data_IF_509330514059
#
_entry.id   IF_509330514059
#
_cell.length_a   1.000
_cell.length_b   1.000
_cell.length_c   1.000
_cell.angle_alpha   90.00
_cell.angle_beta   90.00
_cell.angle_gamma   90.00
#
_symmetry.space_group_name_H-M   'P 1'
#
loop_
_entity.id
_entity.type
_entity.pdbx_description
1 polymer ?
#
# COMPACT_ATOMS: atom_id res chain seq x y z
N UNK A 1 -17.13 -9.56 7.48
CA UNK A 1 -16.59 -8.27 6.83
C UNK A 1 -16.30 -8.64 5.75
N UNK A 2 -16.21 -8.14 4.58
CA UNK A 2 -15.74 -8.56 3.23
C UNK A 2 -14.45 -7.67 3.56
N UNK A 3 -13.10 -8.32 2.95
CA UNK A 3 -12.35 -7.52 2.53
C UNK A 3 -12.53 -6.50 1.60
N UNK A 4 -11.49 -5.63 1.50
CA UNK A 4 -11.58 -4.81 0.54
C UNK A 4 -10.45 -5.40 -1.08
N UNK A 5 -10.93 -5.39 -2.22
CA UNK A 5 -10.15 -6.25 -3.43
C UNK A 5 -9.68 -4.87 -3.35
N UNK A 6 -8.15 -5.26 -3.98
CA UNK A 6 -6.75 -4.85 -4.88
C UNK A 6 -7.42 -4.63 -6.45
N UNK A 7 -7.03 -3.77 -7.63
CA UNK A 7 -7.11 -3.58 -8.35
C UNK A 7 -6.11 -2.93 -9.09
N UNK A 8 -5.15 -3.35 -9.74
CA UNK A 8 -3.67 -3.09 -10.71
C UNK A 8 -4.25 -1.54 -11.33
N UNK A 9 -3.22 -0.62 -10.75
CA UNK A 9 -3.58 0.17 -11.67
C UNK A 9 -2.54 1.09 -12.65
N UNK A 10 -0.96 0.97 -11.77
CA UNK A 10 0.21 0.95 -12.86
C UNK A 10 1.38 0.76 -12.47
N UNK A 11 2.58 0.46 -12.99
CA UNK A 11 3.33 0.22 -12.38
C UNK A 11 4.36 1.74 -13.05
N UNK A 12 5.48 1.61 -11.79
CA UNK A 12 6.13 2.53 -12.13
C UNK A 12 7.98 2.11 -11.93
N UNK A 13 8.78 2.36 -13.18
CA UNK A 13 10.35 1.99 -12.58
C UNK A 13 11.01 3.00 -11.78
N UNK A 14 11.73 2.38 -10.95
CA UNK A 14 12.69 3.57 -10.16
C UNK A 14 13.99 3.75 -10.86
N UNK A 15 14.18 3.08 -12.04
CA UNK A 15 15.49 3.66 -13.04
C UNK A 15 15.25 4.94 -13.64
N UNK A 16 13.99 5.20 -14.00
CA UNK A 16 13.43 6.49 -14.51
C UNK A 16 13.70 7.82 -13.29
N UNK A 17 13.59 7.51 -12.16
CA UNK A 17 13.86 8.73 -10.97
C UNK A 17 14.67 9.43 -11.25
N UNK A 18 15.81 8.27 -11.50
CA UNK A 18 17.21 8.93 -11.01
C UNK A 18 18.10 9.71 -12.44
N UNK A 19 17.28 9.95 -13.44
CA UNK A 19 17.78 10.15 -14.62
C UNK A 19 19.16 9.85 -15.06
N UNK A 20 18.52 8.31 -14.82
CA UNK A 20 20.11 7.51 -15.11
C UNK A 20 19.84 6.38 -16.81
N UNK A 21 19.99 7.19 -17.78
CA UNK A 21 19.42 6.35 -18.94
C UNK A 21 19.94 5.36 -19.20
N UNK A 22 21.07 4.39 -18.79
CA UNK A 22 21.32 3.47 -18.65
C UNK A 22 20.84 2.31 -18.04
N UNK A 23 21.53 2.75 -16.70
CA UNK A 23 21.42 1.92 -16.01
C UNK A 23 19.98 1.07 -15.52
N UNK A 24 18.94 1.72 -16.51
CA UNK A 24 18.19 1.09 -15.74
C UNK A 24 17.50 -0.20 -16.22
N UNK A 25 18.07 -0.46 -16.88
CA UNK A 25 17.63 -1.48 -17.42
C UNK A 25 17.07 -2.91 -16.71
N UNK A 26 17.37 -2.49 -15.39
CA UNK A 26 17.15 -3.70 -14.72
C UNK A 26 15.54 -3.65 -14.63
N UNK A 27 14.69 -4.38 -15.09
CA UNK A 27 12.91 -3.94 -15.20
C UNK A 27 13.09 -4.86 -13.81
N UNK A 28 13.84 -5.27 -13.18
CA UNK A 28 13.39 -6.02 -11.76
C UNK A 28 13.20 -4.92 -10.71
N UNK A 29 13.80 -3.49 -10.88
CA UNK A 29 13.90 -2.54 -9.95
C UNK A 29 12.15 -1.66 -10.20
N UNK A 30 10.85 -1.72 -9.50
CA UNK A 30 9.99 -1.33 -9.92
C UNK A 30 9.04 -1.73 -8.90
N UNK A 31 7.94 -0.58 -9.02
CA UNK A 31 6.56 -0.75 -7.65
C UNK A 31 5.75 -0.54 -9.16
N UNK A 32 4.50 -1.55 -8.35
CA UNK A 32 3.34 -1.52 -8.82
C UNK A 32 2.37 -1.11 -7.67
N UNK A 33 1.80 -0.16 -8.36
CA UNK A 33 0.61 0.47 -7.29
C UNK A 33 -1.04 -0.38 -7.84
N UNK A 34 -1.48 -0.34 -6.26
CA UNK A 34 -2.60 -1.34 -6.87
C UNK A 34 -3.97 -0.62 -5.77
N UNK A 35 -5.05 0.20 -6.44
CA UNK A 35 -6.12 0.99 -5.82
C UNK A 35 -7.11 -0.20 -4.57
N UNK A 36 -7.35 0.22 -4.17
CA UNK A 36 -8.57 -0.83 -3.10
C UNK A 36 -10.12 -0.51 -3.44
N UNK A 37 -10.83 -1.52 -3.62
CA UNK A 37 -12.33 -1.80 -4.22
C UNK A 37 -13.26 -2.14 -2.88
N UNK A 38 -14.34 -1.39 -2.72
CA UNK A 38 -14.81 -1.44 -1.44
C UNK A 38 -16.14 -2.56 -2.21
N UNK A 39 -16.80 -2.57 -1.16
CA UNK A 39 -17.89 -3.66 -1.30
C UNK A 39 -19.02 -3.42 -2.88
N UNK A 40 -18.84 -1.92 -2.56
CA UNK A 40 -19.86 -1.30 -3.62
C UNK A 40 -19.27 -1.29 -4.89
N UNK A 41 -17.73 -1.41 -5.09
CA UNK A 41 -17.35 -1.19 -6.14
C UNK A 41 -16.44 -0.13 -6.18
N UNK A 42 -16.47 0.50 -5.37
CA UNK A 42 -16.16 2.09 -5.64
C UNK A 42 -14.44 2.58 -4.73
N UNK A 43 -14.04 2.82 -5.63
CA UNK A 43 -12.73 2.86 -5.46
C UNK A 43 -12.54 3.83 -3.79
N UNK A 44 -11.79 3.55 -2.70
CA UNK A 44 -10.86 3.75 -1.80
C UNK A 44 -10.52 5.01 -2.05
N UNK A 45 -10.80 6.32 -1.49
CA UNK A 45 -10.08 7.45 -1.56
C UNK A 45 -8.66 7.55 -0.63
N UNK A 46 -7.73 7.69 -1.06
CA UNK A 46 -6.56 8.38 -0.21
C UNK A 46 -5.92 6.79 0.68
N UNK A 47 -6.32 5.76 0.87
CA UNK A 47 -5.48 4.49 0.59
C UNK A 47 -5.26 3.49 -0.10
N UNK A 48 -4.43 3.10 -0.71
CA UNK A 48 -3.69 2.52 -1.38
C UNK A 48 -2.67 0.93 -0.77
N UNK A 49 -2.15 0.26 -2.07
CA UNK A 49 -0.99 -0.40 -1.80
C UNK A 49 -0.45 -0.68 -2.79
N UNK A 50 0.98 -0.68 -2.85
CA UNK A 50 2.33 -0.59 -3.23
C UNK A 50 2.92 -2.07 -3.18
N UNK A 51 3.19 -2.87 -4.24
CA UNK A 51 4.01 -3.68 -4.26
C UNK A 51 5.66 -3.62 -4.95
N UNK A 52 6.55 -3.51 -3.75
CA UNK A 52 7.92 -2.85 -4.65
C UNK A 52 8.74 -4.02 -4.50
N UNK A 53 9.28 -4.22 -5.67
CA UNK A 53 10.14 -5.22 -6.18
C UNK A 53 11.71 -4.59 -6.80
N UNK A 54 12.84 -5.37 -6.04
CA UNK A 54 13.78 -4.80 -6.77
C UNK A 54 14.67 -5.86 -6.94
N UNK A 55 16.27 -5.99 -7.59
CA UNK A 55 17.09 -6.59 -8.69
C UNK A 55 17.51 -7.76 -7.48
N UNK A 56 17.57 -7.13 -6.49
CA UNK A 56 18.41 -7.99 -5.12
C UNK A 56 17.32 -9.09 -4.46
N UNK A 57 16.25 -9.08 -5.37
CA UNK A 57 15.58 -9.85 -4.55
C UNK A 57 14.31 -9.43 -3.41
N UNK A 58 14.75 -8.30 -3.49
CA UNK A 58 13.61 -7.38 -2.24
C UNK A 58 12.24 -7.76 -2.65
N UNK A 59 11.13 -7.90 -2.15
CA UNK A 59 9.88 -7.90 -2.48
C UNK A 59 9.10 -7.84 -1.43
N UNK A 60 8.43 -6.52 -1.07
CA UNK A 60 7.41 -6.30 -0.15
C UNK A 60 6.33 -5.36 -0.34
N UNK A 61 5.26 -5.51 0.13
CA UNK A 61 4.16 -4.82 0.35
C UNK A 61 4.22 -3.42 0.92
N UNK A 62 3.68 -2.27 0.21
CA UNK A 62 2.78 -0.79 1.45
C UNK A 62 2.15 -0.58 1.81
N UNK A 63 1.47 -0.23 2.28
CA UNK A 63 0.09 0.68 2.55
C UNK A 63 0.93 1.95 2.74
N UNK A 64 0.18 2.91 1.55
CA UNK A 64 0.36 4.36 1.05
C UNK A 64 -1.33 5.05 1.23
N UNK A 65 -0.91 6.33 2.28
CA UNK A 65 -2.40 6.72 2.52
C UNK A 65 -2.37 8.16 2.49
N UNK A 66 -2.99 8.61 2.45
CA UNK A 66 -3.20 10.38 2.82
C UNK A 66 -3.10 10.83 4.11
N UNK A 67 -3.03 11.81 4.09
CA UNK A 67 -3.41 12.73 5.66
C UNK A 67 -4.53 11.78 6.60
N UNK A 68 -5.46 11.87 6.16
CA UNK A 68 -6.83 11.84 6.54
C UNK A 68 -6.89 10.51 7.22
N UNK A 69 -6.10 9.84 7.21
CA UNK A 69 -5.34 8.37 7.74
C UNK A 69 -4.73 8.54 9.08
N UNK A 70 -4.17 9.37 9.34
CA UNK A 70 -2.47 9.27 9.66
C UNK A 70 -2.93 9.07 11.53
N UNK A 71 -4.40 9.48 11.67
CA UNK A 71 -4.23 9.02 13.54
C UNK A 71 -4.13 7.66 12.89
N UNK A 72 -5.16 7.17 12.77
CA UNK A 72 -4.49 5.25 12.16
C UNK A 72 -3.33 4.96 12.64
N UNK A 73 -2.18 5.43 12.47
CA UNK A 73 -0.91 5.09 11.91
C UNK A 73 0.13 5.22 12.96
N UNK A 74 -0.51 6.57 13.81
CA UNK A 74 0.43 7.66 14.58
C UNK A 74 0.42 6.31 15.99
N UNK A 75 1.76 6.69 16.59
CA UNK A 75 2.07 5.75 17.55
C UNK A 75 1.93 6.52 18.95
N UNK A 76 1.78 7.83 18.96
CA UNK A 76 1.45 8.65 20.16
C UNK A 76 -0.47 7.96 20.68
N UNK A 77 -0.96 7.30 20.22
CA UNK A 77 -2.77 6.93 20.15
C UNK A 77 -2.81 5.24 19.80
N UNK A 78 -2.48 4.73 20.89
CA UNK A 78 -2.41 3.14 20.67
C UNK A 78 -4.28 2.53 20.75
N UNK A 79 -4.98 3.50 21.03
CA UNK A 79 -6.47 3.19 21.31
C UNK A 79 -6.81 3.59 19.45
N UNK A 80 -6.65 4.72 18.92
CA UNK A 80 -6.73 4.52 17.42
C UNK A 80 -6.27 4.07 16.64
N UNK A 81 -4.81 3.23 17.00
CA UNK A 81 -4.01 2.93 15.89
C UNK A 81 -4.63 1.29 15.88
N UNK A 82 -3.87 0.93 14.00
CA UNK A 82 -4.28 -0.29 14.31
C UNK A 82 -2.38 -0.91 14.76
N UNK A 83 -3.02 -1.80 15.53
CA UNK A 83 -2.21 -2.79 16.85
C UNK A 83 -0.84 -3.56 15.18
N UNK A 84 -1.68 -3.81 14.26
CA UNK A 84 -0.54 -4.59 13.24
C UNK A 84 -0.08 -3.59 12.28
N UNK A 85 -0.21 -2.96 12.10
CA UNK A 85 0.67 -1.62 11.41
C UNK A 85 2.14 -1.88 11.45
N UNK A 86 2.70 -2.46 9.65
CA UNK A 86 4.02 -1.99 9.53
C UNK A 86 4.41 -1.25 8.18
N UNK A 87 5.64 -0.95 8.70
CA UNK A 87 5.78 -0.69 7.34
C UNK A 87 6.50 -1.16 6.19
N UNK A 88 6.38 -2.15 6.40
CA UNK A 88 5.96 -3.16 4.63
C UNK A 88 5.65 -4.49 5.36
N UNK A 89 4.86 -5.01 4.34
CA UNK A 89 4.23 -6.52 4.49
C UNK A 89 4.97 -7.38 3.54
N UNK A 90 5.26 -8.64 3.67
CA UNK A 90 6.04 -9.57 2.62
C UNK A 90 4.38 -10.36 2.26
N UNK A 91 3.37 -10.26 2.33
CA UNK A 91 2.35 -10.96 1.91
C UNK A 91 1.12 -10.22 1.64
N UNK A 92 1.02 -10.22 0.26
CA UNK A 92 -0.33 -9.26 -0.23
C UNK A 92 -1.57 -9.49 0.71
N UNK A 93 -1.69 -10.35 0.86
CA UNK A 93 -2.88 -11.24 1.84
C UNK A 93 -2.87 -10.35 3.52
N UNK A 94 -1.58 -9.88 4.03
CA UNK A 94 -1.52 -9.37 5.42
C UNK A 94 -2.15 -7.82 4.95
N UNK A 95 -0.87 -7.46 3.73
CA UNK A 95 -1.29 -5.97 3.56
C UNK A 95 -2.84 -5.75 2.86
N UNK A 96 -3.58 -6.41 2.65
CA UNK A 96 -4.82 -6.24 2.42
C UNK A 96 -5.56 -5.98 3.53
N UNK A 97 -5.44 -7.05 4.33
CA UNK A 97 -6.30 -7.37 5.99
C UNK A 97 -5.88 -6.08 6.33
N UNK A 98 -4.91 -5.47 6.77
CA UNK A 98 -4.66 -4.22 7.23
C UNK A 98 -5.21 -3.09 6.80
N UNK A 99 -5.03 -3.11 5.85
CA UNK A 99 -5.13 -1.89 4.87
C UNK A 99 -7.50 -1.73 5.13
N UNK A 100 -7.49 -3.12 5.00
CA UNK A 100 -9.31 -3.36 5.01
C UNK A 100 -9.66 -3.02 6.65
N UNK A 101 -8.80 -3.29 7.55
CA UNK A 101 -8.85 -2.58 9.14
C UNK A 101 -8.88 -0.65 9.35
N UNK A 102 -7.92 -0.50 8.65
CA UNK A 102 -7.67 1.40 8.42
C UNK A 102 -9.16 1.80 7.94
N UNK A 103 -9.83 1.33 6.46
CA UNK A 103 -10.60 1.44 6.14
C UNK A 103 -11.87 1.17 7.04
N UNK A 104 -11.79 0.21 7.51
CA UNK A 104 -13.27 0.20 8.47
C UNK A 104 -12.93 1.45 9.67
N UNK A 105 -11.96 1.10 10.05
CA UNK A 105 -11.66 2.36 10.99
C UNK A 105 -12.23 3.98 10.49
N UNK A 106 -11.63 4.29 10.05
CA UNK A 106 -12.28 5.24 9.10
C UNK A 106 -13.53 5.55 8.78
N UNK A 107 -13.99 4.35 8.59
CA UNK A 107 -15.95 4.47 8.24
C UNK A 107 -16.50 4.51 9.47
N UNK A 108 -15.96 3.99 10.95
CA UNK A 108 -16.63 4.07 11.96
C UNK A 108 -16.59 5.59 12.70
N UNK A 109 -15.66 6.08 12.51
CA UNK A 109 -15.25 7.50 12.81
C UNK A 109 -16.28 8.79 12.80
#
# INVERSE_FOLDING_TARGET
>A
MKKLRMEYAYKYSYSSTFGRPFSCEKEEDYLKSYRLIDNDGKIVFGLWIEFHHSSNGWQKYRIRYYEMYDKYFAESDSSKRCETFKEFYTSKKEALEVATKIYMLNKAA
#
